data_IF_529987076302
#
_entry.id   IF_529987076302
#
_cell.length_a   1.000
_cell.length_b   1.000
_cell.length_c   1.000
_cell.angle_alpha   90.00
_cell.angle_beta   90.00
_cell.angle_gamma   90.00
#
_symmetry.space_group_name_H-M   'P 1'
#
loop_
_entity.id
_entity.type
_entity.pdbx_description
1 polymer ?
#
# COMPACT_ATOMS: atom_id res chain seq x y z
N UNK A 1 -1.34 -5.45 -39.28
CA UNK A 1 0.00 -5.25 -39.29
C UNK A 1 0.29 -6.09 -38.02
N UNK A 2 0.60 -7.74 -38.06
CA UNK A 2 0.54 -8.17 -36.94
C UNK A 2 1.74 -7.95 -36.43
N UNK A 3 1.90 -7.88 -35.11
CA UNK A 3 2.69 -7.14 -34.07
C UNK A 3 3.93 -8.86 -33.97
N UNK A 4 4.95 -8.78 -34.26
CA UNK A 4 5.68 -9.92 -34.36
C UNK A 4 6.62 -10.13 -33.01
N UNK A 5 5.74 -11.14 -31.87
CA UNK A 5 5.94 -11.77 -30.85
C UNK A 5 7.86 -11.37 -30.63
N UNK A 6 8.07 -11.89 -31.73
CA UNK A 6 9.94 -11.75 -31.32
C UNK A 6 10.66 -10.39 -31.01
N UNK A 7 9.80 -9.16 -31.45
CA UNK A 7 10.32 -7.96 -30.88
C UNK A 7 9.57 -7.04 -30.26
N UNK A 8 8.67 -7.83 -29.40
CA UNK A 8 7.96 -7.87 -28.04
C UNK A 8 9.08 -8.39 -26.89
N UNK A 9 9.69 -9.50 -27.37
CA UNK A 9 10.51 -10.14 -26.57
C UNK A 9 11.61 -9.94 -26.62
N UNK A 10 12.77 -8.93 -27.38
CA UNK A 10 13.53 -8.76 -27.89
C UNK A 10 13.42 -7.18 -26.79
N UNK A 11 13.02 -6.33 -26.68
CA UNK A 11 11.76 -5.32 -26.16
C UNK A 11 12.26 -5.78 -24.52
N UNK A 12 11.00 -6.91 -24.06
CA UNK A 12 11.11 -7.25 -22.52
C UNK A 12 12.34 -7.93 -21.76
N UNK A 13 13.38 -8.41 -23.12
CA UNK A 13 14.40 -9.27 -22.73
C UNK A 13 15.50 -8.60 -21.71
N UNK A 14 15.33 -6.94 -21.63
CA UNK A 14 16.59 -5.99 -21.08
C UNK A 14 16.07 -5.75 -19.32
N UNK A 15 14.86 -6.27 -19.06
CA UNK A 15 14.34 -6.17 -17.77
C UNK A 15 14.52 -7.09 -17.19
N UNK A 16 15.17 -7.79 -16.47
CA UNK A 16 15.39 -8.40 -15.47
C UNK A 16 14.78 -7.42 -14.09
N UNK A 17 14.07 -8.33 -13.77
CA UNK A 17 13.11 -7.95 -12.31
C UNK A 17 14.52 -8.25 -11.94
N UNK A 18 15.41 -7.42 -11.08
CA UNK A 18 16.33 -7.33 -9.81
C UNK A 18 15.34 -7.46 -9.07
N UNK A 19 14.53 -8.27 -9.00
CA UNK A 19 13.54 -8.42 -7.30
C UNK A 19 14.97 -8.53 -5.87
N UNK A 20 15.81 -8.03 -5.88
CA UNK A 20 16.39 -7.03 -4.97
C UNK A 20 15.32 -7.99 -3.73
N UNK A 21 14.86 -8.97 -3.31
CA UNK A 21 14.08 -9.40 -2.03
C UNK A 21 15.00 -8.54 -1.05
N UNK A 22 14.08 -7.71 -0.20
CA UNK A 22 15.21 -6.98 1.02
C UNK A 22 15.10 -8.57 2.03
N UNK A 23 16.02 -9.21 2.31
CA UNK A 23 15.92 -10.19 2.76
C UNK A 23 16.24 -10.20 4.59
N UNK A 24 15.22 -8.59 4.53
CA UNK A 24 14.88 -8.05 5.93
C UNK A 24 13.26 -8.25 6.57
N UNK A 25 13.16 -8.20 7.21
CA UNK A 25 11.74 -7.82 8.00
C UNK A 25 11.50 -6.49 7.60
N UNK A 26 10.20 -6.47 7.39
CA UNK A 26 9.38 -5.63 6.84
C UNK A 26 8.53 -4.87 7.88
N UNK A 27 8.43 -3.57 8.02
CA UNK A 27 7.10 -3.13 9.34
C UNK A 27 6.12 -2.42 8.24
N UNK A 28 4.94 -2.62 7.96
CA UNK A 28 4.00 -2.00 7.21
C UNK A 28 3.04 -1.49 8.39
N UNK A 29 2.52 -0.26 8.11
CA UNK A 29 1.79 0.68 8.82
C UNK A 29 0.32 0.58 7.79
N UNK A 30 -0.64 -0.08 7.94
CA UNK A 30 -2.20 -0.09 7.44
C UNK A 30 -2.72 1.25 8.60
N UNK A 31 -3.52 2.14 7.30
CA UNK A 31 -4.20 3.04 7.95
C UNK A 31 -5.33 2.53 7.04
N UNK A 32 -6.29 2.89 8.24
CA UNK A 32 -7.67 2.31 7.73
C UNK A 32 -8.74 3.45 8.66
N UNK A 33 -8.41 4.68 8.34
CA UNK A 33 -9.57 6.11 8.56
C UNK A 33 -11.11 5.60 8.73
N UNK A 34 -11.92 5.85 9.62
CA UNK A 34 -12.81 6.04 9.76
C UNK A 34 -14.06 4.95 9.41
N UNK A 35 -13.00 3.59 9.69
CA UNK A 35 -13.66 2.07 9.68
C UNK A 35 -14.51 2.00 10.68
N UNK A 36 -15.47 3.29 10.54
CA UNK A 36 -16.97 3.42 11.62
C UNK A 36 -17.93 1.68 11.08
N UNK A 37 -17.71 0.62 11.91
CA UNK A 37 -19.35 -0.42 11.78
C UNK A 37 -19.94 -0.25 10.96
N UNK A 38 -20.11 0.29 9.69
CA UNK A 38 -21.08 0.22 8.25
C UNK A 38 -21.75 -0.55 8.38
N UNK A 39 -22.78 -1.28 8.95
CA UNK A 39 -24.10 -2.12 8.21
C UNK A 39 -24.34 -3.02 7.19
N UNK A 40 -22.89 -3.05 5.86
CA UNK A 40 -23.26 -3.86 5.00
C UNK A 40 -21.91 -4.78 4.96
N UNK A 41 -22.26 -6.05 5.61
CA UNK A 41 -21.70 -7.17 5.92
C UNK A 41 -20.96 -7.96 5.03
N UNK A 42 -21.24 -7.94 4.01
CA UNK A 42 -20.78 -8.10 2.16
C UNK A 42 -19.29 -7.63 2.26
N UNK A 43 -18.98 -6.42 2.39
CA UNK A 43 -17.91 -5.24 1.93
C UNK A 43 -16.65 -6.01 3.79
N UNK A 44 -17.75 -5.72 4.88
CA UNK A 44 -16.54 -5.98 6.04
C UNK A 44 -15.96 -7.44 5.99
N UNK A 45 -16.95 -8.25 5.14
CA UNK A 45 -16.10 -10.19 5.10
C UNK A 45 -15.19 -10.10 3.67
N UNK A 46 -15.07 -9.08 3.20
CA UNK A 46 -14.17 -9.36 1.82
C UNK A 46 -13.48 -8.99 2.20
N UNK A 47 -13.35 -7.45 2.70
CA UNK A 47 -11.77 -6.71 3.78
C UNK A 47 -11.40 -7.85 4.58
N UNK A 48 -12.38 -8.30 5.47
CA UNK A 48 -11.60 -9.48 6.48
C UNK A 48 -10.97 -10.54 6.17
N UNK A 49 -11.11 -11.12 5.00
CA UNK A 49 -10.67 -12.38 4.13
C UNK A 49 -9.40 -12.15 3.29
N UNK A 50 -9.47 -10.98 2.94
CA UNK A 50 -8.36 -10.70 1.85
C UNK A 50 -6.96 -10.37 3.24
N UNK A 51 -7.47 -9.14 4.62
CA UNK A 51 -6.34 -9.15 5.64
C UNK A 51 -6.08 -10.41 6.16
N UNK A 52 -6.72 -11.15 6.42
CA UNK A 52 -6.25 -12.70 6.81
C UNK A 52 -5.33 -13.39 6.33
N UNK A 53 -5.54 -13.27 4.51
CA UNK A 53 -4.52 -14.07 3.64
C UNK A 53 -3.10 -13.02 3.98
N UNK A 54 -3.48 -11.80 3.86
CA UNK A 54 -1.86 -10.80 3.87
C UNK A 54 -1.47 -10.97 5.29
N UNK A 55 -1.88 -11.38 6.41
CA UNK A 55 -1.57 -11.42 7.37
C UNK A 55 -0.35 -12.78 7.52
N UNK A 56 -1.14 -14.04 6.94
CA UNK A 56 -0.50 -15.13 6.99
C UNK A 56 0.70 -15.11 5.93
N UNK A 57 0.41 -14.62 5.29
CA UNK A 57 1.70 -14.58 3.84
C UNK A 57 3.01 -13.54 4.81
N UNK A 58 2.44 -12.49 5.39
CA UNK A 58 3.53 -11.33 5.78
C UNK A 58 3.94 -12.25 6.76
N UNK A 59 3.31 -12.85 7.62
CA UNK A 59 4.02 -13.92 8.92
C UNK A 59 4.65 -15.25 8.46
N UNK A 60 4.78 -15.52 7.59
CA UNK A 60 5.65 -16.42 6.68
C UNK A 60 6.99 -15.66 6.86
N UNK A 61 7.31 -14.72 6.27
CA UNK A 61 8.55 -14.15 5.64
C UNK A 61 8.63 -13.17 7.45
N UNK A 62 8.70 -13.32 8.01
CA UNK A 62 8.58 -12.40 9.80
C UNK A 62 8.58 -11.19 9.66
N UNK A 63 7.38 -10.79 8.18
CA UNK A 63 6.93 -9.15 8.15
C UNK A 63 5.55 -8.98 9.37
N UNK A 64 6.20 -7.12 9.82
CA UNK A 64 5.01 -7.17 10.75
C UNK A 64 4.00 -6.20 10.44
N UNK A 65 3.11 -6.42 11.05
CA UNK A 65 1.72 -5.25 10.25
C UNK A 65 1.50 -4.41 11.71
N UNK A 66 1.58 -3.06 11.47
CA UNK A 66 0.80 -2.31 12.82
C UNK A 66 -0.58 -1.77 11.91
N UNK A 67 -0.88 -1.26 12.70
CA UNK A 67 -2.78 -0.78 12.29
C UNK A 67 -2.66 0.75 13.27
N UNK A 68 -2.81 1.46 12.69
CA UNK A 68 -3.79 3.02 12.95
C UNK A 68 -4.69 3.15 12.32
N UNK A 69 -5.88 3.76 13.27
CA UNK A 69 -6.60 4.45 12.33
C UNK A 69 -7.13 5.80 12.45
N UNK A 70 -6.48 6.56 13.22
CA UNK A 70 -5.95 7.97 13.00
C UNK A 70 -4.66 8.17 12.96
N UNK A 71 -4.00 9.71 12.03
CA UNK A 71 -2.58 10.02 11.98
C UNK A 71 -1.76 10.42 13.15
N UNK A 72 -2.28 10.00 14.38
CA UNK A 72 -1.87 10.86 15.88
C UNK A 72 -1.30 9.39 16.14
N UNK A 73 -1.88 8.16 16.19
CA UNK A 73 -1.65 6.64 16.46
C UNK A 73 -0.41 6.31 15.55
N UNK A 74 -0.99 6.41 14.25
CA UNK A 74 0.08 5.97 13.26
C UNK A 74 1.39 6.68 13.51
N UNK A 75 1.73 8.42 13.68
CA UNK A 75 2.67 9.18 13.99
C UNK A 75 3.71 8.09 15.17
N UNK A 76 2.81 8.00 16.54
CA UNK A 76 3.51 7.11 17.19
C UNK A 76 4.27 5.79 16.89
N UNK A 77 3.12 5.26 16.32
CA UNK A 77 3.77 3.91 15.58
C UNK A 77 5.33 4.06 14.63
N UNK A 78 5.42 5.14 13.64
CA UNK A 78 6.04 5.65 12.75
C UNK A 78 7.39 5.80 13.88
N UNK A 79 7.33 6.43 14.87
CA UNK A 79 8.11 7.03 15.99
C UNK A 79 8.92 5.54 16.61
N UNK A 80 7.90 4.54 16.63
CA UNK A 80 8.21 3.58 18.24
C UNK A 80 9.15 2.27 17.11
N UNK A 81 8.11 2.45 15.80
CA UNK A 81 9.03 1.07 14.99
C UNK A 81 9.50 1.50 13.89
N UNK A 82 10.03 0.77 13.20
CA UNK A 82 11.02 1.66 12.11
C UNK A 82 9.86 0.68 10.55
N UNK A 83 8.92 1.52 11.03
CA UNK A 83 8.05 1.58 9.05
C UNK A 83 8.57 1.68 8.27
N UNK A 84 8.33 0.59 7.24
CA UNK A 84 9.30 1.14 6.15
C UNK A 84 8.23 1.18 4.51
N UNK A 85 6.56 0.88 5.15
CA UNK A 85 5.74 1.36 4.10
C UNK A 85 4.48 1.57 4.88
N UNK A 86 3.79 2.43 4.44
CA UNK A 86 2.27 2.98 4.65
C UNK A 86 1.53 1.83 3.66
N UNK A 87 0.03 1.41 4.08
CA UNK A 87 -0.32 1.04 2.80
C UNK A 87 -1.75 1.91 3.63
N UNK A 88 -2.24 2.77 2.88
CA UNK A 88 -3.76 3.44 3.11
C UNK A 88 -5.17 2.67 2.20
N UNK A 89 -5.92 2.03 2.96
CA UNK A 89 -6.97 2.18 2.86
C UNK A 89 -8.31 3.68 3.16
N UNK A 90 -8.44 3.98 1.56
CA UNK A 90 -8.53 4.94 1.95
C UNK A 90 -10.45 4.58 1.26
N UNK A 91 -10.84 3.72 1.54
CA UNK A 91 -12.69 3.16 0.97
C UNK A 91 -13.53 4.07 1.67
N UNK A 92 -13.17 4.03 3.33
CA UNK A 92 -14.14 4.87 3.97
C UNK A 92 -14.07 6.25 4.01
N UNK A 93 -13.14 7.45 3.44
CA UNK A 93 -12.89 8.17 3.57
C UNK A 93 -13.24 9.02 2.30
N UNK A 94 -14.64 9.86 3.27
CA UNK A 94 -15.44 10.74 2.62
C UNK A 94 -14.81 12.24 1.74
N UNK A 95 -13.52 12.49 2.78
CA UNK A 95 -12.56 13.39 2.27
C UNK A 95 -11.47 12.76 2.01
N UNK A 96 -10.91 12.19 0.53
CA UNK A 96 -9.45 11.76 0.95
C UNK A 96 -8.11 12.75 0.60
N UNK A 97 -8.73 14.15 0.16
CA UNK A 97 -7.86 14.98 -0.35
C UNK A 97 -7.55 15.97 1.09
N UNK A 98 -8.30 16.15 2.03
CA UNK A 98 -8.04 16.91 3.39
C UNK A 98 -7.24 15.76 4.52
N UNK A 99 -7.68 14.52 4.00
CA UNK A 99 -6.71 13.44 5.14
C UNK A 99 -5.23 13.13 4.36
N UNK A 100 -5.31 13.33 3.05
CA UNK A 100 -4.00 12.86 2.74
C UNK A 100 -3.03 14.59 2.96
N UNK A 101 -3.59 15.88 2.74
CA UNK A 101 -3.35 16.88 3.22
C UNK A 101 -2.92 16.50 4.55
N UNK A 102 -3.24 16.32 5.62
CA UNK A 102 -3.07 16.08 7.08
C UNK A 102 -1.72 14.99 7.09
N UNK A 103 -2.03 13.88 6.20
CA UNK A 103 -0.92 12.97 6.14
C UNK A 103 0.71 13.95 5.86
N UNK A 104 0.65 14.75 4.46
CA UNK A 104 1.98 15.00 4.42
C UNK A 104 2.48 16.12 5.20
N UNK A 105 1.62 16.89 6.01
CA UNK A 105 2.25 17.84 7.21
C UNK A 105 2.94 16.99 8.26
N UNK A 106 2.50 15.62 8.52
CA UNK A 106 3.09 14.74 9.12
C UNK A 106 4.60 14.12 8.93
N UNK A 107 5.76 15.02 9.39
CA UNK A 107 6.96 14.72 8.33
C UNK A 107 7.58 13.08 8.27
N UNK A 108 6.98 12.66 9.37
CA UNK A 108 7.19 10.86 9.77
C UNK A 108 6.87 10.35 9.09
N UNK A 109 5.33 10.57 8.86
CA UNK A 109 4.55 9.79 7.66
C UNK A 109 4.25 10.15 5.95
N UNK A 110 5.09 11.40 5.88
CA UNK A 110 5.27 11.60 4.65
C UNK A 110 6.25 11.45 3.96
N UNK A 111 7.65 11.28 4.92
CA UNK A 111 8.75 10.37 4.37
C UNK A 111 8.98 8.86 3.84
N UNK A 112 7.16 8.05 4.36
CA UNK A 112 7.34 7.18 3.83
C UNK A 112 6.58 7.00 2.72
N UNK A 113 7.13 5.84 1.61
CA UNK A 113 6.18 5.06 0.60
C UNK A 113 4.88 5.37 0.94
N UNK A 114 3.92 5.65 0.53
CA UNK A 114 2.48 5.72 0.89
C UNK A 114 1.79 4.59 -0.71
N UNK A 115 1.08 3.53 -0.38
CA UNK A 115 0.50 2.85 -0.97
C UNK A 115 -1.27 3.02 -1.04
N UNK A 116 -1.49 3.48 -2.09
CA UNK A 116 -2.99 3.46 -2.42
C UNK A 116 -4.14 2.50 -2.65
N UNK A 117 -4.95 2.00 -1.93
CA UNK A 117 -5.44 0.48 -2.56
C UNK A 117 -6.74 1.07 -3.64
N UNK A 118 -7.23 2.21 -3.36
CA UNK A 118 -8.06 2.67 -4.74
C UNK A 118 -8.35 4.18 -5.52
N UNK A 119 -8.61 4.10 -6.85
CA UNK A 119 -8.43 5.06 -7.55
C UNK A 119 -9.13 6.65 -6.49
N UNK A 120 -9.94 6.85 -6.10
CA UNK A 120 -10.03 7.87 -5.64
C UNK A 120 -9.10 8.60 -4.51
N UNK A 121 -8.78 7.44 -3.57
CA UNK A 121 -7.93 7.74 -2.86
C UNK A 121 -6.15 8.43 -3.49
N UNK A 122 -6.08 7.69 -4.85
CA UNK A 122 -4.60 7.23 -5.50
C UNK A 122 -4.71 8.83 -5.96
N UNK A 123 -5.59 9.50 -6.85
CA UNK A 123 -5.99 10.62 -7.51
C UNK A 123 -5.66 11.86 -6.60
N UNK A 124 -6.29 11.68 -5.46
CA UNK A 124 -5.77 12.90 -4.38
C UNK A 124 -4.43 12.89 -3.93
N UNK A 125 -3.82 11.23 -3.57
CA UNK A 125 -2.69 11.68 -3.03
C UNK A 125 -1.55 11.99 -4.14
N UNK A 126 -1.57 11.67 -5.05
CA UNK A 126 -1.04 12.55 -6.71
C UNK A 126 -1.01 13.91 -6.78
N UNK A 127 -2.38 14.90 -5.66
CA UNK A 127 -2.26 15.88 -5.85
C UNK A 127 -1.43 16.70 -4.73
N UNK A 128 -1.40 15.95 -3.77
CA UNK A 128 -0.31 16.17 -2.99
C UNK A 128 1.07 16.42 -2.94
N UNK A 129 1.91 17.28 -2.82
CA UNK A 129 3.15 17.25 -3.16
C UNK A 129 3.90 16.87 -2.03
N UNK A 130 4.81 16.15 -1.97
CA UNK A 130 5.60 15.61 -1.00
C UNK A 130 5.38 14.30 -0.26
N UNK A 131 4.49 13.86 -0.87
CA UNK A 131 4.38 12.23 -0.85
C UNK A 131 4.52 11.43 -2.00
N UNK A 132 5.49 10.20 -1.14
CA UNK A 132 5.87 9.31 -2.32
C UNK A 132 4.48 8.05 -2.88
N UNK A 133 4.05 8.25 -3.84
CA UNK A 133 3.02 7.55 -3.95
C UNK A 133 2.90 6.44 -4.83
N UNK A 134 2.31 4.97 -4.29
CA UNK A 134 2.47 3.51 -4.72
C UNK A 134 1.36 3.09 -5.31
N UNK A 135 0.53 3.48 -6.49
CA UNK A 135 -0.73 3.07 -6.78
C UNK A 135 -0.69 1.30 -7.01
N UNK A 136 -1.59 0.81 -6.18
CA UNK A 136 -1.96 -0.21 -5.98
C UNK A 136 -3.27 -1.15 -6.48
N UNK A 137 -4.07 -0.25 -7.27
CA UNK A 137 -5.67 -0.45 -8.05
C UNK A 137 -6.02 -2.09 -8.18
N UNK A 138 -6.21 -3.19 -6.86
CA UNK A 138 -6.59 -4.57 -7.57
C UNK A 138 -8.01 -4.70 -7.59
N UNK A 139 -8.50 -4.32 -8.85
CA UNK A 139 -9.99 -4.81 -8.63
C UNK A 139 -10.76 -5.89 -7.83
N UNK A 140 -11.82 -5.82 -7.05
CA UNK A 140 -12.43 -6.36 -6.05
C UNK A 140 -12.29 -7.22 -5.53
N UNK A 141 -13.30 -8.27 -6.99
CA UNK A 141 -12.91 -9.25 -7.71
C UNK A 141 -11.64 -10.15 -7.79
N UNK A 142 -10.44 -9.93 -7.52
CA UNK A 142 -9.14 -10.38 -7.51
C UNK A 142 -8.55 -10.07 -6.48
N UNK A 143 -8.93 -10.14 -5.54
CA UNK A 143 -7.69 -9.56 -4.36
C UNK A 143 -6.79 -10.47 -4.32
N UNK A 144 -5.70 -10.11 -5.03
CA UNK A 144 -4.13 -10.62 -5.59
C UNK A 144 -3.23 -10.31 -4.39
N UNK A 145 -3.15 -10.71 -3.15
CA UNK A 145 -2.14 -10.62 -2.52
C UNK A 145 -1.37 -10.46 -2.56
N UNK A 146 -0.58 -11.46 -3.59
CA UNK A 146 0.85 -11.23 -4.51
C UNK A 146 1.17 -9.86 -5.29
N UNK A 147 0.38 -9.42 -5.71
CA UNK A 147 0.38 -7.98 -6.34
C UNK A 147 0.56 -7.34 -5.58
N UNK A 148 -0.67 -6.96 -4.23
CA UNK A 148 -0.55 -5.98 -3.16
C UNK A 148 1.41 -6.08 -2.58
N UNK A 149 1.95 -7.39 -2.48
CA UNK A 149 3.18 -7.43 -2.18
C UNK A 149 4.24 -7.40 -3.02
N UNK A 150 3.99 -7.40 -4.05
CA UNK A 150 5.24 -6.58 -5.20
C UNK A 150 4.95 -5.18 -5.35
N UNK A 151 3.80 -4.41 -4.81
CA UNK A 151 4.09 -3.46 -4.91
C UNK A 151 4.31 -2.81 -3.40
N UNK A 152 4.53 -3.77 -2.52
CA UNK A 152 5.11 -4.02 -1.26
C UNK A 152 6.71 -3.91 -1.32
N UNK A 153 6.96 -4.37 -1.73
CA UNK A 153 8.77 -4.75 -2.23
C UNK A 153 9.17 -3.57 -3.04
N UNK A 154 8.39 -3.01 -3.52
CA UNK A 154 8.55 -1.80 -4.77
C UNK A 154 9.06 -0.56 -3.71
N UNK A 155 7.40 -0.26 -3.47
CA UNK A 155 7.83 0.94 -2.25
C UNK A 155 8.80 0.80 -1.20
N UNK A 156 8.96 -0.50 -0.69
CA UNK A 156 9.97 -0.56 0.25
C UNK A 156 11.71 -0.28 0.21
N UNK A 157 12.00 -0.29 -0.95
CA UNK A 157 12.75 -0.62 -1.82
C UNK A 157 13.23 0.79 -2.15
N UNK A 158 12.13 1.94 -2.23
CA UNK A 158 12.48 3.22 -2.69
C UNK A 158 12.84 4.20 -1.69
N UNK A 159 12.59 3.61 -0.31
CA UNK A 159 13.07 4.19 1.22
C UNK A 159 14.80 3.37 1.16
N UNK A 160 15.25 4.26 -0.02
CA UNK A 160 16.99 3.83 0.04
C UNK A 160 18.17 5.42 0.83
#
# INVERSE_FOLDING_TARGET
IPADLEILQNILGGVKPSTIIPNRSLTLLRLYPNCIEQKEPSKSLSHSLSEWSLVEQLSLFNHRILEADDLEQAQMLVRVWQVDVIVLDGSYLDDSTDYLQSLSQCSELASLPLITLDIKTTEAANQVDNLLVFPCLIPDNKQNVGQLWEVIQIAASSKS
#
